data_IF_424914272827
#
_entry.id   IF_424914272827
#
_cell.length_a   1.000
_cell.length_b   1.000
_cell.length_c   1.000
_cell.angle_alpha   90.00
_cell.angle_beta   90.00
_cell.angle_gamma   90.00
#
_symmetry.space_group_name_H-M   'P 1'
#
loop_
_entity.id
_entity.type
_entity.pdbx_description
1 polymer ?
#
# COMPACT_ATOMS: atom_id res chain seq x y z
N UNK A 1 9.68 -15.00 16.20
CA UNK A 1 10.49 -15.14 14.82
C UNK A 1 10.63 -14.02 14.22
N UNK A 2 11.32 -13.09 14.08
CA UNK A 2 11.66 -11.85 13.62
C UNK A 2 11.27 -11.99 11.83
N UNK A 3 9.88 -12.13 11.29
CA UNK A 3 9.79 -12.09 9.81
C UNK A 3 10.38 -11.11 9.23
N UNK A 4 11.38 -11.30 8.05
CA UNK A 4 11.90 -10.42 7.34
C UNK A 4 11.07 -9.17 6.70
N UNK A 5 11.32 -8.06 7.60
CA UNK A 5 10.89 -7.28 7.18
C UNK A 5 11.25 -6.73 5.56
N UNK A 6 12.54 -7.26 5.77
CA UNK A 6 13.23 -6.27 4.15
C UNK A 6 12.76 -7.60 3.09
N UNK A 7 12.15 -8.56 3.13
CA UNK A 7 11.32 -9.40 1.97
C UNK A 7 10.14 -8.91 2.03
N UNK A 8 9.57 -8.64 3.03
CA UNK A 8 7.73 -7.74 2.93
C UNK A 8 7.98 -6.41 2.38
N UNK A 9 9.23 -5.64 2.72
CA UNK A 9 9.69 -4.77 1.92
C UNK A 9 9.70 -4.81 0.46
N UNK A 10 10.61 -5.89 -0.26
CA UNK A 10 10.68 -6.40 -1.42
C UNK A 10 9.44 -6.38 -2.20
N UNK A 11 8.56 -7.33 -1.19
CA UNK A 11 7.46 -7.51 -2.32
C UNK A 11 6.54 -6.73 -2.06
N UNK A 12 5.73 -5.98 -1.25
CA UNK A 12 5.59 -4.24 -1.10
C UNK A 12 5.67 -3.31 -2.77
N UNK A 13 7.29 -3.45 -2.74
CA UNK A 13 7.61 -2.79 -3.81
C UNK A 13 7.82 -3.30 -5.58
N UNK A 14 7.51 -4.38 -5.36
CA UNK A 14 7.23 -5.40 -6.17
C UNK A 14 5.94 -5.14 -6.97
N UNK A 15 4.78 -5.20 -5.99
CA UNK A 15 2.98 -4.81 -5.94
C UNK A 15 3.33 -3.15 -6.26
N UNK A 16 4.28 -2.40 -6.48
CA UNK A 16 3.99 -1.08 -6.30
C UNK A 16 3.25 0.05 -5.51
N UNK A 17 3.55 -1.09 -4.02
CA UNK A 17 2.78 0.01 -2.71
C UNK A 17 3.24 1.07 -2.31
N UNK A 18 4.56 1.32 -2.80
CA UNK A 18 5.27 2.62 -2.38
C UNK A 18 4.70 3.79 -3.49
N UNK A 19 4.25 4.43 -3.01
CA UNK A 19 4.04 5.50 -3.43
C UNK A 19 3.75 6.66 -2.72
N UNK A 20 4.40 8.00 -3.17
CA UNK A 20 4.73 9.27 -2.31
C UNK A 20 3.16 9.69 -2.88
N UNK A 21 2.17 9.93 -1.67
CA UNK A 21 1.29 10.69 -1.79
C UNK A 21 1.60 12.04 -1.39
N UNK A 22 1.49 13.55 -2.00
CA UNK A 22 1.77 14.72 -1.23
C UNK A 22 0.93 14.43 0.09
N UNK A 23 1.97 15.26 1.23
CA UNK A 23 0.53 15.67 2.39
C UNK A 23 -0.11 15.79 2.25
N UNK A 24 -1.15 16.56 1.41
CA UNK A 24 -2.51 17.24 0.90
C UNK A 24 -3.32 16.39 0.18
N UNK A 25 -2.75 15.33 -0.12
CA UNK A 25 -3.88 13.88 -1.02
C UNK A 25 -4.85 13.19 0.50
N UNK A 26 -5.55 13.63 0.22
CA UNK A 26 -6.88 13.21 0.92
C UNK A 26 -7.43 11.87 0.63
N UNK A 27 -7.10 11.46 -0.99
CA UNK A 27 -7.61 10.52 -1.56
C UNK A 27 -6.89 9.68 -2.00
N UNK A 28 -6.72 8.30 -2.02
CA UNK A 28 -5.80 7.31 -3.12
C UNK A 28 -5.88 7.60 -4.08
N UNK A 29 -5.03 7.57 -5.32
CA UNK A 29 -4.48 8.14 -6.17
C UNK A 29 -5.36 6.44 -7.39
N UNK A 30 -4.99 5.60 -6.16
CA UNK A 30 -5.55 4.41 -6.78
C UNK A 30 -6.78 3.71 -6.91
N UNK A 31 -7.74 4.01 -5.85
CA UNK A 31 -9.05 3.31 -5.75
C UNK A 31 -10.27 4.83 -4.63
N UNK A 32 -9.30 5.87 -5.08
CA UNK A 32 -10.35 6.76 -4.40
C UNK A 32 -10.71 6.90 -2.79
N UNK A 33 -10.58 6.23 -2.13
CA UNK A 33 -10.72 5.78 -1.02
C UNK A 33 -9.69 6.76 -0.18
N UNK A 34 -10.64 7.27 1.21
CA UNK A 34 -9.59 7.86 1.73
C UNK A 34 -8.23 7.81 2.67
N UNK A 35 -7.44 8.51 2.56
CA UNK A 35 -6.04 8.17 3.03
C UNK A 35 -5.95 8.34 4.89
N UNK A 36 -5.14 7.20 5.58
CA UNK A 36 -4.97 8.07 6.90
C UNK A 36 -4.21 9.00 6.63
N UNK A 37 -3.86 9.60 7.88
CA UNK A 37 -2.90 10.89 8.06
C UNK A 37 -1.71 10.83 7.62
N UNK A 38 -1.37 9.51 7.17
CA UNK A 38 0.44 9.17 6.85
C UNK A 38 0.31 8.65 5.73
N UNK A 39 -0.77 8.95 4.97
CA UNK A 39 -1.01 8.74 3.18
C UNK A 39 -1.35 7.43 2.83
N UNK A 40 -1.39 6.89 3.87
CA UNK A 40 -1.55 5.25 3.63
C UNK A 40 -3.27 4.92 3.08
N UNK A 41 -3.41 4.11 2.36
CA UNK A 41 -4.78 3.42 2.24
C UNK A 41 -5.30 2.29 2.96
N UNK A 42 -6.61 2.38 3.21
CA UNK A 42 -6.63 1.31 4.40
C UNK A 42 -7.51 0.26 3.33
N UNK A 43 -7.89 0.68 2.13
CA UNK A 43 -8.45 0.46 1.34
C UNK A 43 -7.79 -0.89 0.66
N UNK A 44 -7.00 -0.42 -1.09
CA UNK A 44 -6.32 -1.38 -1.88
C UNK A 44 -4.65 -1.17 -1.19
N UNK A 45 -4.41 -0.73 0.20
CA UNK A 45 -2.73 -1.32 0.51
C UNK A 45 -2.35 -0.14 0.23
N UNK A 46 -2.20 0.64 -0.43
CA UNK A 46 -0.77 1.91 -0.79
C UNK A 46 -0.51 2.25 0.44
N UNK A 47 0.73 2.51 0.19
CA UNK A 47 1.44 3.31 1.68
C UNK A 47 2.25 4.31 0.96
N UNK A 48 1.86 5.62 1.78
CA UNK A 48 2.30 6.70 1.32
C UNK A 48 4.23 7.18 1.85
N UNK A 49 4.97 6.21 2.25
CA UNK A 49 5.39 6.38 2.68
C UNK A 49 6.91 5.94 1.64
N UNK A 50 8.15 6.25 1.81
CA UNK A 50 8.89 5.00 1.07
C UNK A 50 9.67 4.04 1.90
N UNK A 51 9.94 3.32 1.13
CA UNK A 51 10.50 1.95 1.89
C UNK A 51 11.83 2.43 2.76
N UNK A 52 12.49 3.36 2.41
CA UNK A 52 13.62 3.47 3.45
C UNK A 52 13.25 3.78 4.81
N UNK A 53 11.80 4.96 4.77
CA UNK A 53 11.13 4.59 6.20
C UNK A 53 10.43 3.95 6.70
N UNK A 54 9.95 3.03 6.50
CA UNK A 54 9.85 1.60 7.03
C UNK A 54 10.96 0.98 7.30
N UNK A 55 11.81 0.95 6.84
CA UNK A 55 13.21 0.28 7.24
C UNK A 55 13.84 0.81 8.44
N UNK A 56 13.62 2.14 9.07
CA UNK A 56 14.25 2.86 9.68
C UNK A 56 13.27 2.15 10.96
N UNK A 57 11.94 2.23 10.40
CA UNK A 57 10.96 2.04 11.63
C UNK A 57 10.86 0.53 12.17
N UNK A 58 11.58 -0.29 11.08
CA UNK A 58 11.86 -1.88 11.28
C UNK A 58 12.97 -1.66 12.35
N UNK A 59 13.95 -1.24 12.76
CA UNK A 59 14.86 -1.13 13.16
C UNK A 59 14.04 -0.84 15.09
N UNK A 60 13.11 -0.13 15.22
CA UNK A 60 12.40 0.47 16.62
C UNK A 60 11.24 -0.28 16.86
N UNK A 61 10.69 -0.83 15.79
CA UNK A 61 9.36 -1.34 15.75
C UNK A 61 8.76 -2.50 14.83
N UNK A 62 9.96 -3.33 14.79
CA UNK A 62 9.72 -4.76 13.77
C UNK A 62 8.08 -5.33 13.59
N UNK A 63 7.88 -5.61 14.49
CA UNK A 63 6.40 -6.52 14.91
C UNK A 63 5.07 -5.53 14.14
N UNK A 64 5.20 -4.19 14.51
CA UNK A 64 4.19 -3.36 13.30
C UNK A 64 4.56 -3.17 12.17
N UNK A 65 5.89 -2.78 11.86
CA UNK A 65 6.17 -2.89 10.60
C UNK A 65 5.51 -4.00 9.38
N UNK A 66 6.04 -4.86 10.02
CA UNK A 66 5.78 -6.49 9.28
C UNK A 66 4.26 -6.63 9.70
N UNK A 67 3.66 -6.43 10.02
CA UNK A 67 1.79 -6.07 10.13
C UNK A 67 1.65 -5.28 9.36
N UNK A 68 2.22 -4.44 9.28
CA UNK A 68 1.26 -3.25 8.63
C UNK A 68 1.41 -3.36 6.84
N UNK A 69 2.80 -3.82 6.87
CA UNK A 69 3.40 -4.60 5.23
C UNK A 69 3.10 -5.76 4.69
N UNK A 70 2.30 -6.77 5.94
CA UNK A 70 1.91 -8.07 5.70
C UNK A 70 -0.04 -7.48 5.07
N UNK A 71 -0.46 -6.67 5.91
CA UNK A 71 -1.84 -6.51 5.58
C UNK A 71 -2.06 -5.91 4.47
N UNK A 72 -1.03 -4.70 3.91
CA UNK A 72 -0.79 -3.66 2.61
C UNK A 72 -0.72 -4.68 1.83
N UNK A 73 0.13 -6.01 1.56
CA UNK A 73 0.35 -6.48 0.65
C UNK A 73 -1.23 -7.33 0.37
N UNK A 74 -1.33 -7.84 1.44
CA UNK A 74 -2.63 -8.85 1.66
C UNK A 74 -4.02 -8.12 1.05
N UNK A 75 -4.18 -7.28 1.23
CA UNK A 75 -5.01 -5.85 0.33
C UNK A 75 -5.05 -5.89 -0.74
N UNK A 76 -3.43 -5.26 -1.13
CA UNK A 76 -3.32 -5.35 -2.83
C UNK A 76 -3.40 -6.46 -3.62
N UNK A 77 -2.92 -7.65 -3.18
CA UNK A 77 -3.43 -8.96 -3.68
C UNK A 77 -4.83 -9.17 -3.66
N UNK A 78 -5.65 -8.63 -2.53
CA UNK A 78 -6.96 -8.99 -2.81
C UNK A 78 -8.10 -7.80 -3.24
N UNK A 79 -7.36 -7.18 -3.36
CA UNK A 79 -7.84 -5.56 -4.22
C UNK A 79 -8.40 -5.64 -5.28
N UNK A 80 -8.83 -6.44 -6.07
CA UNK A 80 -9.22 -6.41 -7.51
C UNK A 80 -9.61 -5.04 -7.97
N UNK A 81 -8.75 -4.39 -8.68
CA UNK A 81 -9.98 -2.99 -9.24
C UNK A 81 -10.98 -3.06 -9.89
N UNK A 82 -12.24 -2.85 -9.06
CA UNK A 82 -13.72 -2.95 -9.38
C UNK A 82 -13.42 -1.99 -11.28
N UNK A 83 -12.97 -3.49 -12.11
CA UNK A 83 -12.70 -2.19 -13.07
C UNK A 83 -12.00 -3.51 -13.98
N UNK A 84 -11.29 -4.12 -13.91
CA UNK A 84 -9.95 -5.51 -14.36
C UNK A 84 -11.29 -6.73 -15.18
N UNK A 85 -12.50 -6.72 -15.34
CA UNK A 85 -12.74 -7.84 -15.77
C UNK A 85 -14.30 -7.20 -16.34
N UNK A 86 -14.16 -7.00 -17.67
CA UNK A 86 -15.51 -6.87 -18.43
C UNK A 86 -15.93 -5.35 -18.89
N UNK A 87 -15.34 -4.88 -20.03
CA UNK A 87 -16.55 -4.68 -21.04
C UNK A 87 -17.96 -3.80 -20.49
N UNK A 88 -17.84 -2.29 -20.59
CA UNK A 88 -18.97 -1.74 -21.83
C UNK A 88 -18.03 -0.49 -22.74
N UNK A 89 -18.41 -0.69 -24.14
CA UNK A 89 -18.06 0.20 -25.14
C UNK A 89 -18.99 1.18 -24.56
N UNK A 90 -18.53 2.38 -24.30
CA UNK A 90 -19.13 3.96 -24.46
C UNK A 90 -19.25 4.34 -26.03
N UNK A 91 -19.70 4.24 -27.39
CA UNK A 91 -20.07 4.71 -27.52
C UNK A 91 -21.20 5.55 -27.31
N UNK A 92 -21.06 6.95 -27.52
CA UNK A 92 -22.23 8.22 -27.54
C UNK A 92 -21.23 9.39 -28.01
#
# INVERSE_FOLDING_TARGET
MAEDVRALIAEAAALNLFTPQGAFEVHCSYCHARLDARGDCATCGLIGRPASELERRAQTDADGTAKLLRTAIDKRKSFKPVGARGEKAQER
#
